data_IF_957602453318
#
_entry.id   IF_957602453318
#
_cell.length_a   1.000
_cell.length_b   1.000
_cell.length_c   1.000
_cell.angle_alpha   90.00
_cell.angle_beta   90.00
_cell.angle_gamma   90.00
#
_symmetry.space_group_name_H-M   'P 1'
#
loop_
_entity.id
_entity.type
_entity.pdbx_description
1 polymer ?
#
# COMPACT_ATOMS: atom_id res chain seq x y z
N UNK A 1 25.58 -4.40 -4.87
CA UNK A 1 24.42 -5.03 -5.95
C UNK A 1 23.49 -4.31 -6.02
N UNK A 2 22.81 -4.31 -7.48
CA UNK A 2 21.80 -3.43 -8.18
C UNK A 2 20.70 -2.95 -7.09
N UNK A 3 20.27 -1.90 -7.08
CA UNK A 3 18.80 -2.54 -6.46
C UNK A 3 17.60 -2.99 -7.02
N UNK A 4 16.95 -3.96 -6.85
CA UNK A 4 16.38 -4.62 -7.19
C UNK A 4 15.08 -3.58 -7.76
N UNK A 5 14.78 -3.67 -9.52
CA UNK A 5 13.89 -2.70 -10.17
C UNK A 5 12.63 -3.71 -9.70
N UNK A 6 11.48 -2.39 -9.59
CA UNK A 6 9.60 -2.39 -9.28
C UNK A 6 9.25 -3.36 -10.27
N UNK A 7 10.26 -3.31 -11.45
CA UNK A 7 9.88 -4.50 -12.77
C UNK A 7 9.75 -5.96 -12.80
N UNK A 8 10.50 -6.18 -10.99
CA UNK A 8 10.61 -7.46 -11.00
C UNK A 8 9.92 -8.87 -10.27
N UNK A 9 8.78 -7.89 -10.00
CA UNK A 9 7.55 -8.41 -9.40
C UNK A 9 6.15 -8.66 -10.06
N UNK A 10 5.60 -10.18 -10.10
CA UNK A 10 4.91 -10.48 -11.05
C UNK A 10 3.52 -10.07 -10.07
N UNK A 11 2.99 -8.79 -10.36
CA UNK A 11 1.54 -8.83 -9.69
C UNK A 11 0.79 -9.51 -10.59
N UNK A 12 0.52 -10.07 -9.89
CA UNK A 12 -0.93 -11.43 -10.76
C UNK A 12 -0.20 -12.01 -12.09
N UNK A 13 -1.02 -12.87 -12.08
CA UNK A 13 -0.86 -13.84 -13.73
C UNK A 13 -0.92 -13.17 -15.06
N UNK A 14 -1.09 -11.63 -15.65
CA UNK A 14 -0.99 -10.96 -16.18
C UNK A 14 -0.14 -9.94 -16.31
N UNK A 15 0.10 -9.64 -17.60
CA UNK A 15 0.96 -8.72 -17.68
C UNK A 15 0.51 -7.54 -17.64
N UNK A 16 0.98 -6.51 -16.99
CA UNK A 16 0.34 -5.09 -16.88
C UNK A 16 0.98 -4.05 -17.96
N UNK A 17 0.11 -3.37 -18.50
CA UNK A 17 0.72 -2.38 -19.33
C UNK A 17 0.92 -1.17 -18.21
N UNK A 18 1.33 -0.32 -19.63
CA UNK A 18 3.00 1.26 -19.16
C UNK A 18 1.91 1.96 -17.62
N UNK A 19 0.24 2.21 -18.18
CA UNK A 19 -0.69 2.96 -17.43
C UNK A 19 -0.43 2.04 -16.56
N UNK A 20 -1.06 0.94 -15.85
CA UNK A 20 -0.93 0.19 -15.02
C UNK A 20 0.36 -0.13 -14.00
N UNK A 21 1.27 0.35 -14.71
CA UNK A 21 2.59 0.19 -14.28
C UNK A 21 3.08 1.44 -13.29
N UNK A 22 2.85 2.59 -13.84
CA UNK A 22 2.97 4.02 -13.47
C UNK A 22 2.16 4.19 -12.11
N UNK A 23 0.71 3.65 -12.45
CA UNK A 23 -0.46 3.84 -11.41
C UNK A 23 0.14 3.00 -9.83
N UNK A 24 0.78 1.67 -10.18
CA UNK A 24 1.11 0.20 -9.03
C UNK A 24 2.49 1.52 -8.61
N UNK A 25 3.32 1.93 -9.05
CA UNK A 25 4.02 2.58 -8.60
C UNK A 25 3.87 3.67 -7.87
N UNK A 26 2.88 4.52 -7.92
CA UNK A 26 2.39 5.49 -7.00
C UNK A 26 1.81 4.84 -6.25
N UNK A 27 1.14 4.14 -5.86
CA UNK A 27 0.14 3.10 -4.92
C UNK A 27 1.36 2.56 -4.14
N UNK A 28 2.37 1.82 -4.99
CA UNK A 28 3.55 1.30 -3.66
C UNK A 28 4.43 2.28 -2.94
N UNK A 29 4.26 3.69 -2.91
CA UNK A 29 4.73 5.13 -2.08
C UNK A 29 4.16 4.80 -0.74
N UNK A 30 2.79 4.25 -0.71
CA UNK A 30 2.02 4.36 0.70
C UNK A 30 2.66 3.36 1.30
N UNK A 31 3.74 3.96 2.50
CA UNK A 31 4.12 3.09 3.38
C UNK A 31 2.99 2.83 4.99
N UNK A 32 2.70 1.65 5.15
CA UNK A 32 1.74 1.50 6.63
C UNK A 32 1.95 2.85 7.50
N UNK A 33 3.12 3.60 7.38
CA UNK A 33 3.80 4.87 8.30
C UNK A 33 2.91 5.96 8.09
N UNK A 34 3.01 5.95 6.25
CA UNK A 34 2.13 7.20 5.51
C UNK A 34 1.08 7.12 5.91
N UNK A 35 0.59 5.63 5.50
CA UNK A 35 -0.92 5.65 6.02
C UNK A 35 -1.57 5.79 7.22
N UNK A 36 -0.51 5.46 7.98
CA UNK A 36 -1.50 5.93 9.67
C UNK A 36 -1.79 7.55 10.32
N UNK A 37 -0.56 7.53 9.21
CA UNK A 37 -0.30 9.14 9.24
C UNK A 37 -1.31 10.08 8.94
N UNK A 38 -1.85 9.81 7.60
CA UNK A 38 -3.40 9.96 6.86
C UNK A 38 -4.61 9.68 8.01
N UNK A 39 -4.25 8.44 8.06
CA UNK A 39 -6.07 8.41 9.41
C UNK A 39 -5.69 9.30 10.26
N UNK A 40 -4.75 9.74 10.93
CA UNK A 40 -4.54 10.64 11.93
C UNK A 40 -4.56 12.00 11.66
N UNK A 41 -4.07 12.78 10.82
CA UNK A 41 -4.43 14.21 10.24
C UNK A 41 -5.97 14.44 9.89
N UNK A 42 -6.46 13.13 9.39
CA UNK A 42 -7.46 12.86 9.23
C UNK A 42 -8.78 12.96 9.85
N UNK A 43 -8.28 12.34 11.60
CA UNK A 43 -9.14 12.71 12.70
C UNK A 43 -9.78 10.69 12.57
N UNK A 44 -9.32 10.11 11.41
CA UNK A 44 -9.82 9.06 11.54
C UNK A 44 -10.19 8.41 12.85
N UNK A 45 -10.97 7.41 13.32
CA UNK A 45 -10.86 6.35 14.61
C UNK A 45 -9.75 5.67 14.56
N UNK A 46 -9.18 5.29 15.71
CA UNK A 46 -7.91 4.61 15.90
C UNK A 46 -8.92 3.06 16.75
N UNK A 47 -10.20 3.03 16.49
CA UNK A 47 -10.62 2.16 17.32
C UNK A 47 -11.61 1.28 15.82
N UNK A 48 -12.11 0.06 16.23
CA UNK A 48 -12.57 -0.51 15.21
C UNK A 48 -14.00 -0.19 15.17
N UNK A 49 -14.72 0.53 14.61
CA UNK A 49 -16.07 0.66 13.96
C UNK A 49 -17.16 0.29 14.74
N UNK A 50 -16.71 -1.09 14.43
CA UNK A 50 -18.24 -2.39 14.64
C UNK A 50 -17.52 -2.37 16.37
N UNK A 51 -16.92 -3.22 16.63
CA UNK A 51 -16.45 -3.60 18.61
C UNK A 51 -15.90 -2.53 19.06
N UNK A 52 -15.67 -1.58 18.77
CA UNK A 52 -14.92 -0.08 19.47
C UNK A 52 -13.57 -0.72 20.13
N UNK A 53 -13.05 -1.94 20.03
CA UNK A 53 -11.61 -2.34 19.87
C UNK A 53 -10.81 -1.80 19.48
N UNK A 54 -9.59 -1.50 20.21
CA UNK A 54 -8.17 -0.45 19.32
C UNK A 54 -7.22 -1.79 18.69
N UNK A 55 -7.35 -2.87 18.58
CA UNK A 55 -6.11 -4.11 17.60
C UNK A 55 -7.09 -3.98 16.56
N UNK A 56 -6.57 -2.97 15.84
CA UNK A 56 -5.96 -2.62 13.83
C UNK A 56 -4.93 -3.24 13.66
N UNK A 57 -5.22 -3.68 12.33
CA UNK A 57 -4.52 -4.36 11.11
C UNK A 57 -4.40 -3.70 10.28
N UNK A 58 -3.29 -3.05 9.45
CA UNK A 58 -3.07 -2.56 7.86
C UNK A 58 -2.81 -3.74 7.29
N UNK A 59 -3.16 -4.13 6.05
CA UNK A 59 -2.54 -5.08 5.08
C UNK A 59 -1.53 -4.25 4.38
N UNK A 60 -0.26 -5.37 4.27
CA UNK A 60 0.37 -4.33 4.14
C UNK A 60 1.94 -6.02 3.14
N UNK A 61 2.37 -5.41 2.63
CA UNK A 61 3.40 -6.34 1.52
C UNK A 61 4.47 -5.81 1.88
N UNK A 62 5.92 -6.76 2.68
CA UNK A 62 7.04 -6.54 2.75
C UNK A 62 7.71 -6.81 1.22
N UNK A 63 8.80 -6.31 0.75
CA UNK A 63 9.12 -6.31 -0.24
C UNK A 63 10.75 -6.94 -0.18
N UNK A 64 11.42 -7.87 0.20
CA UNK A 64 12.65 -8.40 0.66
C UNK A 64 13.96 -7.82 -0.47
N UNK A 65 14.68 -7.11 0.01
CA UNK A 65 16.11 -6.43 -0.75
C UNK A 65 17.07 -7.96 -1.32
N UNK A 66 17.04 -9.16 -0.57
CA UNK A 66 17.71 -10.34 -0.36
C UNK A 66 17.16 -11.32 -0.20
N UNK A 67 16.81 -12.42 -1.07
CA UNK A 67 15.89 -13.94 -0.80
C UNK A 67 16.08 -13.61 0.95
N UNK A 68 15.13 -14.06 2.13
CA UNK A 68 15.30 -13.86 3.24
C UNK A 68 15.51 -15.49 3.85
N UNK A 69 15.46 -16.35 3.04
CA UNK A 69 15.94 -17.75 3.46
C UNK A 69 17.34 -18.01 3.21
N UNK A 70 18.17 -17.20 2.81
CA UNK A 70 19.73 -16.85 3.15
C UNK A 70 20.18 -16.40 4.51
N UNK A 71 20.93 -17.10 4.72
CA UNK A 71 22.02 -17.04 6.51
C UNK A 71 22.55 -15.38 6.14
N UNK A 72 23.17 -15.07 5.05
CA UNK A 72 23.36 -13.39 4.90
C UNK A 72 22.54 -12.66 4.49
N UNK A 73 21.36 -12.79 4.56
CA UNK A 73 19.98 -11.47 5.03
C UNK A 73 20.50 -10.41 5.43
N UNK A 74 19.71 -8.99 4.60
CA UNK A 74 20.66 -7.55 5.33
C UNK A 74 19.24 -7.37 4.55
N UNK A 75 18.22 -6.96 5.52
CA UNK A 75 16.73 -6.53 5.59
C UNK A 75 17.17 -4.63 5.20
N UNK A 76 17.77 -4.10 5.32
CA UNK A 76 18.36 -2.94 4.50
C UNK A 76 17.73 -2.47 4.04
N UNK A 77 17.87 -2.90 2.55
CA UNK A 77 16.88 -2.96 1.15
C UNK A 77 15.25 -3.28 1.21
N UNK A 78 14.85 -3.71 2.43
CA UNK A 78 13.67 -3.91 2.93
C UNK A 78 12.73 -3.06 2.45
N UNK A 79 11.56 -2.88 2.04
CA UNK A 79 10.43 -1.92 2.24
C UNK A 79 8.73 -2.06 2.02
N UNK A 80 8.66 -1.64 2.71
CA UNK A 80 7.03 -2.26 2.70
C UNK A 80 6.13 -0.68 2.17
N UNK A 81 4.48 -1.91 1.97
CA UNK A 81 3.68 -0.67 1.24
C UNK A 81 2.12 -1.11 1.69
N UNK A 82 1.40 -0.23 1.65
CA UNK A 82 -0.01 -1.19 2.78
C UNK A 82 -0.73 -1.57 0.90
N UNK A 83 -0.94 -3.14 1.39
CA UNK A 83 -1.32 -3.80 -0.36
C UNK A 83 -2.31 -3.30 -0.24
N UNK A 84 -2.65 -2.40 -1.88
CA UNK A 84 -3.57 -1.84 -2.81
C UNK A 84 -4.80 -3.52 -3.11
N UNK A 85 -6.03 -3.02 -2.86
CA UNK A 85 -7.01 -3.83 -2.95
C UNK A 85 -7.87 -3.46 -4.08
N UNK A 86 -7.68 -3.78 -5.67
CA UNK A 86 -8.48 -3.46 -6.62
C UNK A 86 -9.48 -4.51 -7.11
N UNK A 87 -10.51 -4.18 -8.14
CA UNK A 87 -11.29 -5.24 -8.97
C UNK A 87 -10.42 -6.39 -9.70
N UNK A 88 -10.87 -7.48 -9.75
CA UNK A 88 -10.23 -8.50 -10.53
C UNK A 88 -10.73 -7.90 -12.13
N UNK A 89 -9.72 -8.29 -12.90
CA UNK A 89 -10.31 -8.27 -13.82
C UNK A 89 -10.42 -6.90 -14.70
N UNK A 90 -10.33 -6.00 -13.85
CA UNK A 90 -10.31 -4.15 -14.47
C UNK A 90 -8.91 -3.96 -14.10
N UNK A 91 -8.54 -2.59 -15.05
CA UNK A 91 -7.24 -1.97 -14.99
C UNK A 91 -6.80 -1.39 -13.62
N UNK A 92 -5.67 -1.35 -13.21
CA UNK A 92 -5.55 -1.34 -12.06
C UNK A 92 -5.16 -0.03 -12.19
N UNK A 93 -6.19 1.02 -11.27
CA UNK A 93 -5.51 2.59 -11.56
C UNK A 93 -5.83 3.12 -10.03
N UNK A 94 -4.95 4.52 -9.99
CA UNK A 94 -5.38 4.94 -8.44
C UNK A 94 -6.77 5.16 -8.38
N UNK A 95 -7.91 5.43 -8.78
CA UNK A 95 -9.11 6.00 -8.67
C UNK A 95 -10.23 4.34 -8.23
N UNK A 96 -9.74 3.32 -9.27
CA UNK A 96 -10.63 2.17 -8.35
C UNK A 96 -9.87 1.04 -7.64
N UNK A 97 -8.84 2.24 -7.06
CA UNK A 97 -7.88 1.42 -5.95
C UNK A 97 -8.32 1.70 -4.00
N UNK A 98 -8.26 0.77 -3.88
CA UNK A 98 -8.66 1.15 -2.22
C UNK A 98 -7.65 0.34 -0.77
N UNK A 99 -7.19 1.21 -0.11
CA UNK A 99 -6.80 0.39 0.99
C UNK A 99 -8.01 0.14 2.11
N UNK A 100 -7.21 -0.28 3.08
CA UNK A 100 -8.02 -1.07 4.16
C UNK A 100 -7.31 -0.98 5.36
N UNK A 101 -8.33 -1.03 6.78
CA UNK A 101 -8.23 -1.09 8.05
C UNK A 101 -8.97 -2.15 8.46
N UNK A 102 -8.31 -3.21 9.16
CA UNK A 102 -8.81 -4.57 9.46
C UNK A 102 -9.41 -4.66 11.11
N UNK A 103 -10.04 -5.20 11.48
CA UNK A 103 -10.11 -5.21 13.54
C UNK A 103 -9.35 -6.38 13.62
N UNK A 104 -8.59 -6.90 13.88
CA UNK A 104 -7.99 -8.39 14.52
C UNK A 104 -8.88 -9.16 15.14
N UNK A 105 -9.71 -8.33 16.24
CA UNK A 105 -11.10 -9.10 16.66
C UNK A 105 -11.96 -9.47 16.01
N UNK A 106 -12.47 -8.67 15.30
CA UNK A 106 -13.97 -9.18 15.02
C UNK A 106 -14.32 -9.05 13.57
N UNK A 107 -12.86 -8.52 12.99
CA UNK A 107 -12.22 -8.99 11.39
C UNK A 107 -13.60 -7.65 11.07
N UNK A 108 -13.93 -6.95 10.91
CA UNK A 108 -14.90 -5.59 10.33
C UNK A 108 -13.50 -5.16 9.79
N UNK A 109 -13.70 -4.54 8.67
CA UNK A 109 -12.85 -4.05 8.01
C UNK A 109 -12.98 -2.74 6.84
N UNK A 110 -12.69 -1.65 7.21
CA UNK A 110 -12.70 -0.61 6.94
C UNK A 110 -11.96 -0.18 5.73
N UNK A 111 -12.46 0.32 4.68
CA UNK A 111 -11.54 1.08 3.02
C UNK A 111 -11.32 2.29 3.07
N UNK A 112 -10.85 2.90 2.22
CA UNK A 112 -10.22 4.14 2.28
C UNK A 112 -10.15 4.18 0.84
N UNK A 113 -10.24 4.98 0.21
CA UNK A 113 -9.94 5.22 -1.65
C UNK A 113 -8.48 5.76 -1.65
N UNK A 114 -7.91 5.14 -2.74
CA UNK A 114 -6.57 5.01 -2.58
C UNK A 114 -6.32 6.82 -3.20
N UNK A 115 -7.08 7.13 -4.22
CA UNK A 115 -6.57 8.10 -4.59
C UNK A 115 -6.98 9.64 -3.75
N UNK A 116 -7.59 9.29 -2.51
CA UNK A 116 -7.74 10.33 -1.19
C UNK A 116 -6.20 10.43 -0.82
N UNK A 117 -5.88 9.33 -0.51
CA UNK A 117 -4.96 9.08 0.56
C UNK A 117 -3.21 9.24 -0.25
N UNK A 118 -3.35 8.70 -1.71
CA UNK A 118 -2.02 9.31 -2.68
C UNK A 118 -1.96 10.72 -2.79
N UNK A 119 -3.57 11.45 -3.01
CA UNK A 119 -3.42 13.01 -3.46
C UNK A 119 -2.74 14.09 -1.90
N UNK A 120 -3.53 13.31 -0.88
CA UNK A 120 -3.02 13.90 0.58
C UNK A 120 -1.38 13.48 0.70
N UNK A 121 -0.81 12.51 0.34
CA UNK A 121 0.67 12.17 0.32
C UNK A 121 1.13 13.20 -0.71
N UNK A 122 0.95 13.47 -1.27
CA UNK A 122 1.49 14.32 -2.62
C UNK A 122 1.64 15.43 -2.05
N UNK A 123 0.62 16.23 -1.71
CA UNK A 123 0.36 17.79 -1.30
C UNK A 123 1.16 18.08 0.07
N UNK A 124 1.48 16.64 0.84
CA UNK A 124 2.22 17.14 1.75
C UNK A 124 3.77 16.79 1.37
N UNK A 125 4.10 16.41 -0.18
CA UNK A 125 5.21 16.04 -0.66
C UNK A 125 6.16 15.12 0.29
N UNK A 126 5.50 14.30 0.22
CA UNK A 126 5.50 12.57 1.17
C UNK A 126 6.09 11.55 -0.43
N UNK A 127 5.60 11.83 -1.36
CA UNK A 127 5.39 10.70 -2.72
C UNK A 127 5.34 12.06 -4.05
N UNK A 128 6.10 11.20 -5.06
CA UNK A 128 5.73 11.82 -6.44
C UNK A 128 4.55 11.05 -7.03
N UNK A 129 3.62 11.91 -7.88
CA UNK A 129 3.10 11.51 -8.64
C UNK A 129 2.38 12.41 -9.83
N UNK A 130 3.16 12.71 -11.00
CA UNK A 130 3.12 13.06 -11.50
C UNK A 130 1.62 12.78 -12.75
N UNK A 131 0.21 14.02 -12.74
CA UNK A 131 -0.95 13.11 -12.88
C UNK A 131 -0.43 12.95 -14.67
N UNK A 132 -1.11 11.90 -15.10
CA UNK A 132 -0.73 11.79 -16.86
C UNK A 132 -2.35 12.30 -17.08
#
# INVERSE_FOLDING_TARGET
MKPLKFDDFPYLDRSLNDNERGHLQVLQQISPKLFIQFLKDRGARTSCLSCGRPDLFIPHTVVHGTDPELDDCDDSNDWEYVTPIHKENEPINIYNTRYEVSCSYCGFTSTYTAHTVVRWARDKGYIVWEEV
#
